data_IF_679738664716
#
_entry.id   IF_679738664716
#
_cell.length_a   1.000
_cell.length_b   1.000
_cell.length_c   1.000
_cell.angle_alpha   90.00
_cell.angle_beta   90.00
_cell.angle_gamma   90.00
#
_symmetry.space_group_name_H-M   'P 1'
#
loop_
_entity.id
_entity.type
_entity.pdbx_description
1 polymer ?
#
# COMPACT_ATOMS: atom_id res chain seq x y z
N UNK A 1 33.40 -11.77 24.48
CA UNK A 1 32.56 -12.25 24.27
C UNK A 1 31.33 -11.60 23.21
N UNK A 2 32.03 -10.76 22.64
CA UNK A 2 31.03 -10.33 21.53
C UNK A 2 30.99 -10.70 20.29
N UNK A 3 31.68 -11.80 19.68
CA UNK A 3 32.07 -12.52 18.09
C UNK A 3 31.65 -14.15 18.31
N UNK A 4 31.46 -14.04 19.52
CA UNK A 4 31.25 -15.69 19.91
C UNK A 4 30.45 -16.40 18.79
N UNK A 5 28.84 -15.53 18.27
CA UNK A 5 27.86 -16.16 17.44
C UNK A 5 28.24 -16.01 16.01
N UNK A 6 29.61 -15.35 16.14
CA UNK A 6 30.05 -15.23 14.58
C UNK A 6 30.64 -16.51 14.56
N UNK A 7 31.66 -16.78 14.91
CA UNK A 7 32.47 -18.19 15.59
C UNK A 7 31.72 -19.10 14.67
N UNK A 8 30.00 -19.43 15.58
CA UNK A 8 29.00 -20.30 15.15
C UNK A 8 28.09 -20.33 13.83
N UNK A 9 28.31 -19.25 13.65
CA UNK A 9 27.59 -18.79 12.45
C UNK A 9 28.47 -19.31 10.87
N UNK A 10 29.90 -19.21 11.14
CA UNK A 10 30.84 -18.81 9.94
C UNK A 10 30.99 -20.32 9.41
N UNK A 11 30.52 -21.67 9.93
CA UNK A 11 30.65 -22.56 9.87
C UNK A 11 29.50 -22.88 8.49
N UNK A 12 28.12 -22.29 8.75
CA UNK A 12 26.79 -22.48 8.78
C UNK A 12 26.52 -21.43 7.71
N UNK A 13 27.46 -20.28 7.24
CA UNK A 13 26.82 -19.18 6.37
C UNK A 13 26.60 -19.66 4.87
N UNK A 14 27.37 -20.94 4.64
CA UNK A 14 26.68 -21.05 3.16
C UNK A 14 25.33 -22.14 3.23
N UNK A 15 25.06 -22.57 4.15
CA UNK A 15 23.11 -23.06 4.71
C UNK A 15 22.37 -21.97 4.48
N UNK A 16 22.62 -21.14 4.79
CA UNK A 16 22.02 -19.43 5.56
C UNK A 16 22.04 -18.97 4.20
N UNK A 17 23.32 -18.89 3.21
CA UNK A 17 23.09 -17.85 2.18
C UNK A 17 22.17 -18.94 0.78
N UNK A 18 22.51 -19.98 0.50
CA UNK A 18 21.36 -21.15 -0.08
C UNK A 18 19.89 -20.79 0.39
N UNK A 19 20.02 -20.84 1.80
CA UNK A 19 18.23 -20.87 1.85
C UNK A 19 17.94 -19.04 1.78
N UNK A 20 18.42 -17.76 1.51
CA UNK A 20 18.34 -16.91 1.24
C UNK A 20 18.09 -16.54 -0.07
N UNK A 21 18.58 -16.89 -0.96
CA UNK A 21 19.08 -16.99 -2.08
C UNK A 21 17.70 -17.82 -2.86
N UNK A 22 16.92 -19.04 -2.27
CA UNK A 22 16.19 -19.80 -2.33
C UNK A 22 14.81 -19.01 -1.92
N UNK A 23 14.64 -17.57 -1.46
CA UNK A 23 14.21 -17.37 -1.07
C UNK A 23 13.68 -16.27 -2.00
N UNK A 24 14.66 -15.51 -2.61
CA UNK A 24 14.24 -14.62 -3.68
C UNK A 24 14.28 -14.82 -4.95
N UNK A 25 14.16 -16.22 -5.19
CA UNK A 25 14.34 -16.87 -6.62
C UNK A 25 12.71 -17.08 -6.48
N UNK A 26 12.18 -17.69 -7.81
CA UNK A 26 11.11 -17.59 -8.13
C UNK A 26 10.85 -19.84 -7.82
N UNK A 27 9.93 -19.66 -7.47
CA UNK A 27 9.65 -21.36 -6.89
C UNK A 27 8.75 -21.88 -8.30
N UNK A 28 9.39 -22.87 -9.04
CA UNK A 28 8.69 -23.42 -9.79
C UNK A 28 8.33 -24.68 -9.35
N UNK A 29 6.84 -25.32 -9.80
CA UNK A 29 5.84 -24.27 -10.55
C UNK A 29 5.62 -23.32 -9.63
N UNK A 30 5.41 -22.14 -10.26
CA UNK A 30 4.36 -21.18 -10.03
C UNK A 30 3.08 -21.49 -9.45
N UNK A 31 2.57 -22.23 -8.75
CA UNK A 31 1.05 -22.49 -8.24
C UNK A 31 0.46 -21.73 -7.10
N UNK A 32 -0.31 -20.58 -7.22
CA UNK A 32 -1.40 -20.10 -6.00
C UNK A 32 -1.15 -21.37 -4.75
N UNK A 33 -0.87 -20.69 -3.37
CA UNK A 33 -0.98 -21.13 -2.35
C UNK A 33 -1.81 -22.24 -1.80
N UNK A 34 -3.20 -20.92 -2.71
CA UNK A 34 -4.35 -21.69 -2.03
C UNK A 34 -5.58 -22.25 -3.06
N UNK A 35 -5.27 -21.87 -4.54
CA UNK A 35 -5.96 -22.85 -5.53
C UNK A 35 -5.40 -23.38 -6.29
N UNK A 36 -3.68 -23.38 -6.32
CA UNK A 36 -3.34 -24.20 -7.62
C UNK A 36 -3.10 -23.91 -8.81
N UNK A 37 -3.73 -22.72 -8.86
CA UNK A 37 -3.38 -22.10 -10.11
C UNK A 37 -2.30 -21.22 -10.28
N UNK A 38 -2.13 -20.40 -11.17
CA UNK A 38 -0.89 -19.84 -11.68
C UNK A 38 -0.74 -18.92 -10.70
N UNK A 39 -0.25 -18.58 -9.66
CA UNK A 39 0.48 -17.58 -8.97
C UNK A 39 1.50 -16.76 -9.80
N UNK A 40 0.98 -15.42 -10.13
CA UNK A 40 1.83 -14.75 -10.53
C UNK A 40 2.18 -12.98 -9.46
N UNK A 41 1.84 -13.42 -8.29
CA UNK A 41 1.83 -12.30 -7.58
C UNK A 41 2.48 -13.41 -6.10
N UNK A 42 3.85 -12.45 -5.61
CA UNK A 42 4.78 -12.91 -3.90
C UNK A 42 4.07 -11.70 -3.29
N UNK A 43 4.17 -12.21 -1.74
CA UNK A 43 3.79 -10.85 -0.57
C UNK A 43 5.51 -11.19 0.21
N UNK A 44 6.24 -10.62 0.06
CA UNK A 44 7.25 -10.24 1.06
C UNK A 44 6.86 -10.35 2.10
N UNK A 45 5.91 -9.58 2.51
CA UNK A 45 5.47 -9.24 4.02
C UNK A 45 4.66 -10.15 5.03
N UNK A 46 3.77 -11.29 3.77
CA UNK A 46 4.02 -12.31 4.26
C UNK A 46 4.47 -13.39 4.73
N UNK A 47 4.20 -14.11 5.36
CA UNK A 47 5.11 -15.43 6.24
C UNK A 47 5.66 -16.15 5.24
N UNK A 48 6.91 -16.82 4.94
CA UNK A 48 6.95 -17.38 4.08
C UNK A 48 6.77 -17.22 2.71
N UNK A 49 6.47 -15.90 2.55
CA UNK A 49 6.53 -15.19 0.83
C UNK A 49 5.60 -16.70 0.05
N UNK A 50 3.94 -16.15 0.60
CA UNK A 50 2.98 -16.92 -0.20
C UNK A 50 2.95 -16.99 -1.76
N UNK A 51 2.52 -18.15 -3.08
CA UNK A 51 2.69 -17.17 -4.25
C UNK A 51 1.11 -17.13 -4.61
N UNK A 52 0.28 -16.18 -4.63
CA UNK A 52 -1.03 -16.20 -5.28
C UNK A 52 -1.15 -15.68 -6.88
N UNK A 53 -2.33 -16.12 -7.44
CA UNK A 53 -3.32 -15.63 -7.96
C UNK A 53 -3.51 -14.27 -7.63
N UNK A 54 -4.12 -13.44 -8.99
CA UNK A 54 -4.95 -12.14 -8.62
C UNK A 54 -5.73 -12.43 -7.75
N UNK A 55 -6.88 -13.17 -7.80
CA UNK A 55 -8.26 -13.38 -6.71
C UNK A 55 -7.90 -13.44 -5.75
N UNK A 56 -7.08 -14.59 -4.94
CA UNK A 56 -6.35 -15.35 -3.88
C UNK A 56 -5.16 -14.04 -3.40
N UNK A 57 -4.56 -13.19 -3.92
CA UNK A 57 -4.06 -12.37 -3.77
C UNK A 57 -4.80 -11.16 -3.32
N UNK A 58 -6.00 -10.40 -3.74
CA UNK A 58 -6.53 -9.52 -3.28
C UNK A 58 -7.76 -10.15 -2.06
N UNK A 59 -8.30 -11.20 -1.85
CA UNK A 59 -8.80 -12.01 -0.61
C UNK A 59 -8.08 -11.88 0.25
N UNK A 60 -6.69 -12.59 0.50
CA UNK A 60 -5.79 -12.61 1.24
C UNK A 60 -5.49 -11.29 2.32
N UNK A 61 -5.22 -10.42 1.31
CA UNK A 61 -4.61 -9.07 1.77
C UNK A 61 -6.08 -7.85 1.95
N UNK A 62 -7.48 -8.01 1.83
CA UNK A 62 -8.20 -7.56 2.29
C UNK A 62 -8.02 -7.02 3.50
N UNK A 63 -7.72 -7.34 4.82
CA UNK A 63 -7.59 -6.91 5.64
C UNK A 63 -6.11 -6.47 6.27
N UNK A 64 -5.29 -6.72 5.21
CA UNK A 64 -4.04 -6.39 5.42
C UNK A 64 -3.45 -5.63 4.19
N UNK A 65 -4.46 -4.43 3.77
CA UNK A 65 -4.44 -3.94 2.91
C UNK A 65 -2.59 -3.09 2.39
N UNK A 66 -1.57 -2.74 3.22
CA UNK A 66 -0.49 -2.33 3.36
C UNK A 66 0.54 -3.10 3.15
N UNK A 67 0.42 -4.02 3.27
CA UNK A 67 1.17 -5.56 2.70
C UNK A 67 2.02 -5.35 1.07
N UNK A 68 3.05 -4.93 0.88
CA UNK A 68 3.99 -4.85 0.02
C UNK A 68 3.45 -6.38 -0.83
N UNK A 69 3.30 -6.39 -2.23
CA UNK A 69 3.46 -7.38 -3.10
C UNK A 69 4.38 -7.41 -4.41
N UNK A 70 4.93 -8.40 -4.84
CA UNK A 70 5.77 -8.21 -6.43
C UNK A 70 5.16 -9.13 -7.32
N UNK A 71 5.17 -8.74 -8.50
CA UNK A 71 4.46 -9.32 -9.91
C UNK A 71 5.95 -10.28 -10.40
N UNK A 72 5.72 -11.07 -10.85
CA UNK A 72 6.08 -11.87 -12.21
C UNK A 72 6.24 -11.59 -13.17
N UNK A 73 7.39 -11.27 -13.83
CA UNK A 73 7.09 -10.20 -15.34
C UNK A 73 7.40 -11.35 -16.49
N UNK A 74 8.05 -12.64 -16.04
CA UNK A 74 8.45 -13.87 -16.99
C UNK A 74 9.64 -14.07 -16.29
N UNK A 75 10.76 -13.61 -16.31
CA UNK A 75 12.00 -13.69 -15.49
C UNK A 75 12.43 -13.26 -14.37
N UNK A 76 11.78 -12.20 -13.70
CA UNK A 76 11.88 -11.94 -12.15
C UNK A 76 10.88 -11.31 -11.43
N UNK A 77 10.62 -11.09 -9.98
CA UNK A 77 9.52 -10.21 -9.41
C UNK A 77 10.24 -9.15 -9.35
N UNK A 78 9.32 -8.38 -10.07
CA UNK A 78 9.08 -6.80 -10.02
C UNK A 78 8.26 -5.98 -8.81
N UNK A 79 8.69 -5.35 -8.28
CA UNK A 79 7.81 -4.17 -7.21
C UNK A 79 6.30 -4.34 -7.55
N UNK A 80 4.77 -4.15 -7.18
CA UNK A 80 3.88 -3.86 -7.51
C UNK A 80 3.04 -3.47 -6.58
N UNK A 81 1.75 -2.87 -6.65
CA UNK A 81 1.08 -2.15 -5.52
C UNK A 81 -0.45 -3.19 -5.23
N UNK A 82 -0.95 -2.98 -4.54
CA UNK A 82 -2.24 -4.08 -3.98
C UNK A 82 -3.18 -3.92 -4.73
N UNK A 83 -3.40 -2.45 -4.56
CA UNK A 83 -4.79 -1.56 -6.36
C UNK A 83 -4.52 -2.21 -6.99
N UNK A 84 -3.22 -2.83 -7.80
CA UNK A 84 -3.43 -3.44 -9.23
C UNK A 84 -3.90 -4.98 -9.44
N UNK A 85 -4.28 -5.23 -8.32
CA UNK A 85 -4.85 -6.91 -7.75
C UNK A 85 -6.73 -6.51 -8.14
N UNK A 86 -6.74 -5.13 -7.35
CA UNK A 86 -8.30 -5.34 -7.40
C UNK A 86 -8.36 -4.80 -6.07
N UNK A 87 -7.47 -4.92 -4.44
CA UNK A 87 -7.80 -4.68 -3.29
C UNK A 87 -8.87 -3.32 -3.36
N UNK A 88 -9.49 -2.91 -2.34
CA UNK A 88 -10.46 -1.94 -2.38
C UNK A 88 -10.66 -1.60 -0.79
N UNK A 89 -10.88 -0.35 -0.25
CA UNK A 89 -11.34 0.11 1.10
C UNK A 89 -12.84 0.54 1.42
N UNK A 90 -13.27 -0.37 2.26
CA UNK A 90 -14.90 0.00 2.17
C UNK A 90 -14.41 0.30 3.37
N UNK A 91 -14.95 1.61 3.41
CA UNK A 91 -15.15 2.94 4.56
C UNK A 91 -16.84 2.63 5.69
N UNK A 92 -16.45 2.28 6.44
CA UNK A 92 -17.95 2.41 7.17
C UNK A 92 -18.73 1.06 7.23
N UNK A 93 -19.49 0.50 7.85
CA UNK A 93 -19.70 -1.16 7.95
C UNK A 93 -19.05 -2.05 7.89
N UNK A 94 -17.92 -1.64 9.47
CA UNK A 94 -16.85 -2.47 9.87
C UNK A 94 -15.99 -3.20 8.40
N UNK A 95 -15.83 -2.48 7.60
CA UNK A 95 -15.02 -3.17 6.24
C UNK A 95 -16.09 -4.04 4.59
N UNK A 96 -17.12 -4.10 5.36
CA UNK A 96 -18.35 -4.48 4.14
C UNK A 96 -18.53 -3.27 3.07
N UNK A 97 -18.66 -4.07 1.93
CA UNK A 97 -19.42 -3.03 0.78
C UNK A 97 -20.92 -2.25 1.65
N UNK A 98 -20.59 -0.71 1.31
CA UNK A 98 -22.08 0.18 1.60
C UNK A 98 -23.27 -0.52 0.63
N UNK A 99 -24.60 -1.07 1.52
CA UNK A 99 -25.76 -1.69 1.13
C UNK A 99 -26.18 -0.74 -0.39
N UNK A 100 -25.95 0.83 0.21
CA UNK A 100 -26.36 1.20 -0.72
C UNK A 100 -25.71 1.78 -2.24
N UNK A 101 -24.30 1.54 -2.10
CA UNK A 101 -23.59 1.47 -3.26
C UNK A 101 -23.85 0.70 -4.07
N UNK A 102 -24.10 -0.86 -3.55
CA UNK A 102 -24.84 -1.85 -4.76
C UNK A 102 -25.99 -1.25 -5.03
N UNK A 103 -26.73 -0.90 -4.69
CA UNK A 103 -28.28 -0.63 -5.47
C UNK A 103 -27.59 0.86 -6.53
N UNK A 104 -26.87 1.34 -6.11
CA UNK A 104 -26.48 2.38 -7.37
C UNK A 104 -25.88 2.10 -8.13
N UNK A 105 -24.93 0.82 -8.28
CA UNK A 105 -24.35 0.17 -9.69
C UNK A 105 -25.31 -0.62 -10.09
N UNK A 106 -26.28 -1.12 -9.71
CA UNK A 106 -27.11 -1.58 -10.59
C UNK A 106 -28.00 -1.04 -10.98
N UNK A 107 -28.42 0.25 -10.64
CA UNK A 107 -29.15 1.28 -11.55
C UNK A 107 -28.34 2.08 -12.36
N UNK A 108 -26.52 2.37 -12.37
CA UNK A 108 -25.99 3.21 -13.10
C UNK A 108 -25.08 1.88 -14.13
N UNK A 109 -26.07 1.14 -14.87
CA UNK A 109 -25.46 0.52 -15.87
C UNK A 109 -25.63 1.33 -17.11
N UNK A 110 -25.31 2.80 -17.36
CA UNK A 110 -25.26 3.73 -17.88
C UNK A 110 -25.31 4.66 -17.33
N UNK A 111 -24.10 5.69 -18.05
CA UNK A 111 -23.77 7.01 -18.29
C UNK A 111 -22.64 7.41 -16.43
N UNK A 112 -21.23 7.50 -17.10
CA UNK A 112 -20.40 7.97 -16.10
C UNK A 112 -20.20 9.19 -15.43
N UNK A 113 -20.70 9.69 -14.35
CA UNK A 113 -21.06 11.05 -13.81
C UNK A 113 -19.35 12.00 -13.77
N UNK A 114 -19.85 13.35 -14.38
CA UNK A 114 -19.08 13.78 -15.26
C UNK A 114 -18.67 14.92 -13.54
N UNK A 115 -17.47 15.36 -13.04
CA UNK A 115 -16.94 16.80 -13.18
C UNK A 115 -16.33 16.40 -11.82
N UNK A 116 -15.16 16.83 -11.11
CA UNK A 116 -14.66 18.26 -11.00
C UNK A 116 -13.24 18.41 -11.11
N UNK A 117 -12.62 19.17 -12.75
CA UNK A 117 -11.73 18.86 -13.34
C UNK A 117 -10.22 20.04 -12.43
N UNK A 118 -10.50 20.43 -11.53
CA UNK A 118 -9.90 21.38 -10.97
C UNK A 118 -8.14 20.64 -10.51
N UNK A 119 -7.27 20.68 -11.92
CA UNK A 119 -5.78 21.19 -11.55
C UNK A 119 -5.05 19.84 -10.82
N UNK A 120 -4.60 19.03 -11.81
CA UNK A 120 -3.27 18.13 -11.77
C UNK A 120 -2.71 18.58 -13.46
N UNK A 121 -1.37 19.31 -12.93
CA UNK A 121 -0.63 19.08 -14.35
C UNK A 121 -0.23 18.15 -14.24
N UNK A 122 -0.64 17.53 -16.04
CA UNK A 122 -0.18 16.13 -16.53
C UNK A 122 1.54 16.22 -16.81
N UNK A 123 2.23 15.60 -15.67
CA UNK A 123 3.70 15.12 -15.51
C UNK A 123 3.19 14.44 -17.19
N UNK A 124 3.86 14.96 -18.11
CA UNK A 124 3.72 13.93 -19.10
C UNK A 124 3.87 12.47 -19.19
N UNK A 125 3.59 11.54 -19.61
CA UNK A 125 3.40 10.22 -20.10
C UNK A 125 4.51 10.05 -20.73
N UNK A 126 5.51 9.84 -19.65
CA UNK A 126 7.08 9.17 -20.17
C UNK A 126 6.88 7.80 -19.68
N UNK A 127 6.61 7.03 -21.05
CA UNK A 127 5.99 5.47 -20.78
C UNK A 127 7.01 4.63 -20.17
N UNK A 128 8.22 5.40 -19.49
CA UNK A 128 9.31 4.44 -18.88
C UNK A 128 8.95 4.68 -17.28
N UNK A 129 7.64 5.19 -16.88
CA UNK A 129 7.55 5.09 -15.33
C UNK A 129 6.75 4.43 -14.64
N UNK A 130 7.39 3.58 -13.75
CA UNK A 130 6.51 2.42 -13.22
C UNK A 130 5.64 2.51 -12.46
N UNK A 131 4.04 2.03 -13.01
CA UNK A 131 2.60 2.51 -13.34
C UNK A 131 2.23 1.94 -11.82
N UNK A 132 2.79 1.09 -11.11
CA UNK A 132 2.62 0.92 -9.29
C UNK A 132 3.17 1.90 -8.34
N UNK A 133 4.18 2.57 -9.05
CA UNK A 133 4.33 3.64 -8.09
C UNK A 133 3.01 5.02 -8.37
N UNK A 134 2.32 5.21 -9.19
CA UNK A 134 1.45 6.20 -9.53
C UNK A 134 0.27 5.74 -8.98
N UNK A 135 -0.82 6.74 -8.57
CA UNK A 135 -2.22 6.65 -8.49
C UNK A 135 -2.90 5.99 -9.74
N UNK A 136 -3.81 5.25 -9.22
CA UNK A 136 -4.67 4.95 -10.44
C UNK A 136 -5.52 6.21 -11.10
N UNK A 137 -5.77 6.06 -12.44
CA UNK A 137 -6.23 6.84 -13.27
C UNK A 137 -8.03 7.16 -12.21
N UNK A 138 -7.91 8.15 -12.03
CA UNK A 138 -9.48 8.51 -11.36
C UNK A 138 -9.77 9.37 -9.73
N UNK A 139 -10.97 9.56 -9.51
CA UNK A 139 -10.82 10.60 -8.40
C UNK A 139 -11.24 9.06 -7.17
N UNK A 140 -10.96 8.35 -7.14
CA UNK A 140 -11.50 7.40 -5.94
C UNK A 140 -10.70 6.95 -5.36
N UNK A 141 -8.63 7.10 -5.14
CA UNK A 141 -8.07 6.50 -4.62
C UNK A 141 -7.82 7.16 -3.09
N UNK A 142 -7.12 6.95 -2.30
CA UNK A 142 -6.23 7.78 -1.68
C UNK A 142 -5.29 7.24 -1.16
N UNK A 143 -3.86 8.46 -0.89
CA UNK A 143 -2.90 7.97 -1.06
C UNK A 143 -2.35 7.47 0.84
N UNK A 144 -2.00 6.42 1.32
CA UNK A 144 -1.93 6.39 2.82
C UNK A 144 -1.11 6.00 3.00
N UNK A 145 -0.23 6.62 4.02
CA UNK A 145 1.31 6.79 4.54
C UNK A 145 1.48 5.55 5.48
N UNK A 146 2.50 4.25 5.34
CA UNK A 146 1.88 3.43 6.30
C UNK A 146 3.89 3.00 6.82
N UNK A 147 4.14 2.46 7.54
CA UNK A 147 5.45 1.69 8.31
C UNK A 147 5.84 1.11 7.25
N UNK A 148 5.35 0.21 5.95
CA UNK A 148 5.92 -0.55 4.81
C UNK A 148 5.33 0.54 4.10
N UNK A 149 5.78 1.82 3.49
CA UNK A 149 5.79 2.51 2.59
C UNK A 149 4.49 3.69 2.38
N UNK A 150 4.20 3.92 1.49
CA UNK A 150 3.21 4.79 0.83
C UNK A 150 2.23 3.80 -0.27
N UNK A 151 0.86 3.95 -0.04
CA UNK A 151 0.14 3.14 -0.71
C UNK A 151 -1.11 3.86 -1.74
N UNK A 152 -1.65 3.40 -2.33
CA UNK A 152 -2.40 4.34 -2.85
C UNK A 152 -3.43 3.03 -3.30
N UNK A 153 -4.84 3.23 -2.53
CA UNK A 153 -5.59 2.24 -2.83
C UNK A 153 -7.20 3.03 -3.23
N UNK A 154 -8.09 2.14 -3.90
CA UNK A 154 -9.61 2.31 -4.38
C UNK A 154 -9.88 2.44 -3.10
N UNK A 155 -10.90 3.54 -2.66
CA UNK A 155 -12.08 3.69 -1.21
C UNK A 155 -13.23 3.92 -2.03
N UNK A 156 -14.14 2.92 -1.07
CA UNK A 156 -15.63 2.82 -1.20
C UNK A 156 -16.27 3.64 -0.09
N UNK A 157 -16.55 4.69 -0.10
CA UNK A 157 -17.32 5.61 1.14
C UNK A 157 -18.68 4.53 1.60
N UNK A 158 -19.10 4.92 2.84
CA UNK A 158 -20.35 4.84 3.30
C UNK A 158 -21.40 5.77 2.51
N UNK A 159 -22.53 5.74 2.11
CA UNK A 159 -23.59 6.97 1.82
C UNK A 159 -24.62 6.15 2.16
N UNK A 160 -24.53 5.68 3.14
CA UNK A 160 -26.19 5.33 3.92
C UNK A 160 -26.92 6.81 4.05
N UNK A 161 -27.84 7.00 4.75
CA UNK A 161 -28.67 8.17 5.27
C UNK A 161 -28.38 8.20 6.80
N UNK A 162 -27.94 7.27 7.45
CA UNK A 162 -27.04 7.39 8.98
C UNK A 162 -25.82 7.47 8.60
N UNK A 163 -24.83 7.68 7.30
CA UNK A 163 -23.67 7.59 7.18
C UNK A 163 -22.58 9.38 7.89
N UNK A 164 -21.88 8.70 8.78
CA UNK A 164 -21.17 10.01 9.45
C UNK A 164 -19.91 10.38 8.10
N UNK A 165 -19.73 11.40 8.60
CA UNK A 165 -18.68 12.49 7.77
C UNK A 165 -17.79 11.54 7.60
N UNK A 166 -17.00 12.03 5.63
CA UNK A 166 -15.83 11.40 5.77
C UNK A 166 -14.65 10.98 6.42
N UNK A 167 -14.20 11.85 7.28
CA UNK A 167 -13.21 11.97 8.20
C UNK A 167 -13.44 11.02 9.35
N UNK A 168 -14.81 11.06 9.95
CA UNK A 168 -14.78 10.24 10.89
C UNK A 168 -14.84 8.71 10.34
N UNK A 169 -15.62 8.79 9.22
CA UNK A 169 -15.55 6.79 8.52
C UNK A 169 -13.77 6.41 7.98
N UNK A 170 -12.67 6.92 7.79
CA UNK A 170 -11.34 7.05 8.05
C UNK A 170 -11.27 7.52 9.65
N UNK A 171 -11.17 7.55 10.80
CA UNK A 171 -10.91 7.34 12.16
C UNK A 171 -11.32 6.27 12.56
N UNK A 172 -12.68 5.73 12.08
CA UNK A 172 -12.91 4.64 12.36
C UNK A 172 -12.36 3.41 11.91
N UNK A 173 -11.49 3.44 10.77
CA UNK A 173 -11.06 2.92 10.23
C UNK A 173 -9.54 2.32 10.05
N UNK A 174 -8.80 3.45 11.32
CA UNK A 174 -7.73 3.21 11.83
C UNK A 174 -6.68 4.59 10.70
N UNK A 175 -7.17 5.26 10.40
CA UNK A 175 -6.46 6.40 9.00
C UNK A 175 -6.66 7.71 10.04
N UNK A 176 -5.60 8.04 9.82
CA UNK A 176 -6.15 9.59 10.32
C UNK A 176 -5.57 10.51 8.85
N UNK A 177 -6.74 11.07 8.88
CA UNK A 177 -6.37 12.35 7.53
C UNK A 177 -5.70 13.14 7.77
N UNK A 178 -4.53 13.92 6.71
CA UNK A 178 -4.31 14.89 6.66
C UNK A 178 -4.84 16.35 6.49
N UNK A 179 -6.03 16.03 5.74
CA UNK A 179 -7.35 17.38 6.18
C UNK A 179 -7.97 16.59 6.07
N UNK A 180 -9.28 17.38 6.59
CA UNK A 180 -10.89 17.47 6.92
C UNK A 180 -11.89 17.24 6.26
N UNK A 181 -11.37 18.84 4.99
CA UNK A 181 -12.86 18.75 4.05
C UNK A 181 -12.54 17.88 2.49
N UNK A 182 -11.03 17.61 2.33
CA UNK A 182 -10.96 16.76 1.45
C UNK A 182 -9.95 15.74 1.52
N UNK A 183 -10.01 14.55 2.31
CA UNK A 183 -8.85 13.81 2.31
C UNK A 183 -8.45 12.98 1.12
N UNK A 184 -7.32 13.56 0.53
CA UNK A 184 -6.73 12.86 -0.30
C UNK A 184 -5.68 12.17 0.20
N UNK A 185 -4.58 12.40 1.08
CA UNK A 185 -3.52 11.43 1.41
C UNK A 185 -4.06 11.42 3.49
N UNK A 186 -3.83 10.34 3.55
CA UNK A 186 -4.34 9.49 5.43
C UNK A 186 -2.68 8.99 5.38
N UNK A 187 -2.66 8.55 7.23
CA UNK A 187 -1.83 7.92 7.61
C UNK A 187 -2.49 6.90 8.37
N UNK A 188 -2.12 5.78 8.37
CA UNK A 188 -2.32 5.11 9.49
C UNK A 188 -1.49 4.93 10.81
N UNK A 189 -2.62 4.85 11.66
CA UNK A 189 -1.79 4.92 13.07
C UNK A 189 -0.51 4.82 13.50
N UNK A 190 -0.31 3.55 13.29
CA UNK A 190 1.01 2.91 13.32
C UNK A 190 1.87 3.40 12.21
N UNK A 191 1.76 4.22 11.11
CA UNK A 191 3.09 4.82 10.76
C UNK A 191 2.88 6.15 11.71
N UNK A 192 2.01 7.01 12.42
CA UNK A 192 1.56 7.97 12.82
C UNK A 192 2.42 7.03 14.55
N UNK A 193 2.50 6.46 14.54
CA UNK A 193 3.69 6.27 15.94
C UNK A 193 4.93 6.14 15.92
N UNK A 194 5.00 5.47 14.80
CA UNK A 194 6.60 5.42 14.21
C UNK A 194 7.51 6.33 13.72
N UNK A 195 6.72 7.31 13.17
CA UNK A 195 7.19 8.57 12.69
C UNK A 195 7.11 9.33 14.19
N UNK A 196 6.27 9.39 14.91
CA UNK A 196 6.64 9.72 16.27
C UNK A 196 7.98 9.66 17.02
N UNK A 197 7.99 8.21 17.60
CA UNK A 197 9.08 7.19 17.90
C UNK A 197 10.84 8.07 17.09
N UNK A 198 10.34 7.81 15.88
CA UNK A 198 11.55 8.44 15.30
C UNK A 198 12.07 9.69 14.64
N UNK A 199 10.79 10.80 15.27
CA UNK A 199 11.25 12.02 15.68
C UNK A 199 11.99 12.36 16.99
N UNK A 200 11.50 11.80 17.63
CA UNK A 200 11.65 11.68 19.55
C UNK A 200 13.26 11.07 19.86
N UNK A 201 13.55 9.98 19.15
CA UNK A 201 14.55 9.17 19.48
C UNK A 201 15.78 9.99 18.64
N UNK A 202 15.51 10.42 16.90
CA UNK A 202 16.46 10.62 15.65
C UNK A 202 16.54 11.77 15.76
N UNK A 203 15.39 12.63 16.20
CA UNK A 203 14.86 14.24 15.59
C UNK A 203 14.75 14.39 14.20
N UNK A 204 14.16 12.83 13.37
CA UNK A 204 13.96 13.11 12.17
C UNK A 204 12.67 14.38 11.73
N UNK A 205 12.61 14.64 11.07
CA UNK A 205 12.12 15.56 10.45
C UNK A 205 10.81 14.71 9.41
N UNK A 206 9.70 15.60 9.53
CA UNK A 206 8.60 14.69 8.40
C UNK A 206 9.15 14.39 6.78
N UNK A 207 9.96 15.51 6.27
CA UNK A 207 10.32 14.85 4.84
C UNK A 207 11.40 13.83 5.27
N UNK A 208 11.93 13.74 5.86
CA UNK A 208 13.02 13.04 6.04
C UNK A 208 12.47 11.31 6.24
N UNK A 209 11.43 11.02 7.07
CA UNK A 209 10.98 9.84 7.51
C UNK A 209 9.98 9.53 6.17
N UNK A 210 9.40 10.94 5.47
CA UNK A 210 8.69 10.43 3.85
C UNK A 210 9.88 10.02 3.42
N UNK A 211 10.91 10.59 3.37
CA UNK A 211 11.78 9.94 2.62
C UNK A 211 12.34 8.43 2.16
N UNK A 212 12.47 7.82 3.80
CA UNK A 212 12.89 6.37 4.50
C UNK A 212 11.41 5.81 3.23
N UNK A 213 9.82 6.39 3.71
CA UNK A 213 8.88 5.47 3.34
C UNK A 213 9.19 5.58 1.82
N UNK A 214 9.72 6.44 1.16
CA UNK A 214 9.87 6.64 -0.18
C UNK A 214 10.44 5.31 -0.54
N UNK A 215 11.78 5.09 0.18
CA UNK A 215 13.02 4.34 -0.60
C UNK A 215 12.33 2.76 0.24
N UNK A 216 11.59 2.67 1.08
CA UNK A 216 11.30 1.18 1.49
C UNK A 216 9.57 0.80 0.12
N UNK A 217 9.66 1.59 -0.46
CA UNK A 217 8.70 1.33 -1.56
C UNK A 217 9.50 1.03 -2.95
N UNK A 218 10.46 1.81 -3.21
CA UNK A 218 11.67 1.63 -4.18
C UNK A 218 12.69 2.13 -3.83
N UNK A 219 13.57 1.15 -4.16
CA UNK A 219 14.90 1.73 -3.73
C UNK A 219 15.73 2.16 -4.65
N UNK A 220 15.37 1.71 -6.55
CA UNK A 220 15.79 2.20 -7.38
C UNK A 220 14.98 3.56 -7.86
N UNK A 221 14.04 4.08 -7.40
CA UNK A 221 13.01 5.18 -7.61
C UNK A 221 12.28 5.79 -7.06
N UNK A 222 12.88 6.72 -5.61
CA UNK A 222 12.20 6.69 -4.62
C UNK A 222 11.37 8.03 -4.85
N UNK A 223 12.59 8.83 -5.84
CA UNK A 223 11.52 9.72 -6.27
C UNK A 223 10.83 10.28 -7.48
N UNK A 224 10.27 8.94 -7.78
CA UNK A 224 9.15 8.93 -8.56
C UNK A 224 7.60 8.69 -8.14
N UNK A 225 8.00 8.67 -6.72
CA UNK A 225 6.36 8.61 -6.14
C UNK A 225 5.53 9.67 -5.86
N UNK A 226 4.76 10.09 -6.21
CA UNK A 226 4.12 11.29 -6.27
C UNK A 226 2.98 11.52 -4.74
N UNK A 227 3.81 12.46 -4.03
CA UNK A 227 2.69 12.92 -2.56
C UNK A 227 3.18 14.02 -2.70
N UNK A 228 1.67 14.74 -2.56
CA UNK A 228 1.97 16.53 -2.41
C UNK A 228 2.17 16.80 -0.73
N UNK A 229 3.18 17.19 -0.42
CA UNK A 229 3.94 17.52 0.70
C UNK A 229 3.38 18.75 1.40
N UNK A 230 2.33 19.44 1.04
CA UNK A 230 2.00 20.65 1.39
C UNK A 230 1.52 20.94 2.44
N UNK A 231 1.00 20.09 3.43
CA UNK A 231 0.30 19.08 4.47
C UNK A 231 0.27 18.70 5.38
N UNK A 232 1.96 18.25 5.75
CA UNK A 232 2.14 17.36 6.93
C UNK A 232 2.82 18.08 7.84
N UNK A 233 1.61 17.82 9.16
CA UNK A 233 1.99 17.85 10.62
C UNK A 233 1.17 19.68 11.00
N UNK A 234 0.01 19.69 11.50
CA UNK A 234 -0.13 20.17 12.20
C UNK A 234 0.80 20.33 13.39
N UNK A 235 1.48 21.82 13.70
CA UNK A 235 2.52 21.96 14.72
C UNK A 235 1.93 21.60 15.91
N UNK A 236 1.59 20.36 16.34
CA UNK A 236 1.13 20.35 17.63
C UNK A 236 2.43 20.58 18.27
N UNK A 237 2.57 21.56 18.67
CA UNK A 237 3.88 21.94 20.00
C UNK A 237 3.09 21.23 20.66
N UNK A 238 4.28 20.04 21.45
CA UNK A 238 4.37 19.59 22.60
C UNK A 238 5.15 20.44 23.69
#
# INVERSE_FOLDING_TARGET
>A
MQNDYICEWVPRKGEFLKILLELEASQEPRNCTWCGNNGVYRCPDCLHQPLFCTECCWKSHESLPFHRIQQWTGDFYKESALHMTGVQLHLGHVGAPCPHAITQAQQAAGEPLPMDDQEWEDVEDIEENPKHLHPPAGSRYLTIMDVTGVHFIVVNWCECETAEARYIQLLRAKLFPSMFEKPSTTFTFVGLDDFLRDNLECGTSGMNYYSKLCWIISSVFPHLIPVRFGILVPSVGI
#
